data_IF_912026234375
#
_entry.id   IF_912026234375
#
_cell.length_a   1.000
_cell.length_b   1.000
_cell.length_c   1.000
_cell.angle_alpha   90.00
_cell.angle_beta   90.00
_cell.angle_gamma   90.00
#
_symmetry.space_group_name_H-M   'P 1'
#
loop_
_entity.id
_entity.type
_entity.pdbx_description
1 polymer ?
#
# COMPACT_ATOMS: atom_id res chain seq x y z
N UNK A 1 0.46 -10.54 8.84
CA UNK A 1 0.12 -9.18 8.22
C UNK A 1 0.94 -8.39 8.21
N UNK A 2 2.11 -8.33 9.84
CA UNK A 2 2.95 -7.06 9.49
C UNK A 2 4.05 -6.57 8.25
N UNK A 3 4.17 -7.53 7.77
CA UNK A 3 5.29 -7.62 6.22
C UNK A 3 4.71 -6.15 5.07
N UNK A 4 3.26 -6.82 4.71
CA UNK A 4 2.46 -6.19 3.69
C UNK A 4 2.18 -5.35 4.00
N UNK A 5 1.51 -4.64 5.12
CA UNK A 5 1.10 -3.68 5.97
C UNK A 5 2.75 -2.25 5.66
N UNK A 6 3.58 -3.00 6.02
CA UNK A 6 4.91 -2.73 6.54
C UNK A 6 5.56 -2.05 4.15
N UNK A 7 5.21 -3.04 3.50
CA UNK A 7 5.44 -2.77 1.84
C UNK A 7 4.49 -1.90 1.72
N UNK A 8 3.52 -1.69 1.68
CA UNK A 8 2.07 -0.71 1.78
C UNK A 8 2.93 0.44 1.42
N UNK A 9 2.59 0.77 2.91
CA UNK A 9 3.03 1.87 3.32
C UNK A 9 4.39 2.71 2.86
N UNK A 10 5.58 1.64 2.67
CA UNK A 10 6.60 2.55 2.05
C UNK A 10 6.40 2.43 0.86
N UNK A 11 5.47 2.06 0.17
CA UNK A 11 5.01 2.34 -1.31
C UNK A 11 4.26 3.38 -1.68
N UNK A 12 3.44 4.18 0.09
CA UNK A 12 2.63 5.15 -0.46
C UNK A 12 3.55 6.13 -0.07
N UNK A 13 4.58 6.08 0.93
CA UNK A 13 6.06 6.99 1.02
C UNK A 13 6.77 7.75 -0.25
N UNK A 14 6.72 6.46 -1.28
CA UNK A 14 7.53 6.57 -2.45
C UNK A 14 7.11 7.22 -3.39
N UNK A 15 5.87 8.35 -3.34
CA UNK A 15 4.60 7.85 -4.56
C UNK A 15 5.20 10.27 -4.69
N UNK A 16 5.77 10.63 -3.48
CA UNK A 16 6.41 12.02 -4.43
C UNK A 16 7.85 12.08 -3.92
N UNK A 17 8.33 13.12 -4.28
CA UNK A 17 9.87 12.83 -3.76
C UNK A 17 10.14 13.65 -2.12
N UNK A 18 10.76 13.70 -1.51
CA UNK A 18 10.97 14.00 -0.52
C UNK A 18 11.09 15.41 0.01
N UNK A 19 11.79 16.63 -1.71
CA UNK A 19 11.36 17.23 -1.19
C UNK A 19 10.11 18.43 -1.24
N UNK A 20 8.80 17.63 -1.58
CA UNK A 20 7.89 17.84 -1.62
C UNK A 20 6.74 17.70 -0.47
N UNK A 21 7.05 17.04 0.40
CA UNK A 21 6.39 16.55 1.83
C UNK A 21 7.28 16.99 3.16
N UNK A 22 6.69 17.69 3.67
CA UNK A 22 7.04 18.29 5.22
C UNK A 22 7.36 16.73 6.03
N UNK A 23 6.47 15.90 6.19
CA UNK A 23 6.88 14.94 7.08
C UNK A 23 6.85 13.73 6.16
N UNK A 24 7.53 12.50 6.60
CA UNK A 24 7.59 11.14 6.04
C UNK A 24 6.73 10.74 5.87
N UNK A 25 5.64 10.90 7.05
CA UNK A 25 3.88 10.31 6.93
C UNK A 25 3.12 11.33 6.39
N UNK A 26 3.49 12.11 5.38
CA UNK A 26 2.62 12.80 4.66
C UNK A 26 2.30 11.73 3.09
N UNK A 27 0.97 10.98 3.20
CA UNK A 27 0.07 10.39 2.15
C UNK A 27 0.40 8.77 2.40
N UNK A 28 0.60 8.75 3.70
CA UNK A 28 0.45 7.40 4.30
C UNK A 28 -0.49 7.12 4.98
N UNK A 29 -1.60 5.83 4.78
CA UNK A 29 -2.31 5.95 5.61
C UNK A 29 -2.13 5.73 7.21
N UNK A 30 -3.33 6.78 7.82
CA UNK A 30 -3.27 6.84 9.23
C UNK A 30 -3.84 5.63 10.09
N UNK A 31 -3.41 4.25 10.60
CA UNK A 31 -3.90 3.43 10.84
C UNK A 31 -4.49 4.02 12.48
N UNK A 32 -4.08 5.09 13.20
CA UNK A 32 -4.94 5.11 14.09
C UNK A 32 -6.33 5.43 14.12
N UNK A 33 -6.59 5.87 12.16
CA UNK A 33 -8.50 5.85 12.54
C UNK A 33 -8.94 4.92 12.08
N UNK A 34 -10.09 4.51 12.26
CA UNK A 34 -10.76 3.07 12.73
C UNK A 34 -11.23 2.81 11.27
N UNK A 35 -11.67 4.23 10.01
CA UNK A 35 -12.20 4.21 9.19
C UNK A 35 -11.39 3.78 8.04
N UNK A 36 -10.11 4.40 8.35
CA UNK A 36 -8.77 4.45 7.42
C UNK A 36 -8.21 2.91 7.51
N UNK A 37 -8.33 2.46 8.68
CA UNK A 37 -7.90 1.28 8.40
C UNK A 37 -9.17 0.36 8.07
N UNK A 38 -10.56 0.29 7.85
CA UNK A 38 -10.83 -0.03 7.19
C UNK A 38 -10.62 -0.05 5.51
N UNK A 39 -10.68 0.83 5.37
CA UNK A 39 -10.36 0.90 3.97
C UNK A 39 -9.26 0.30 3.54
N UNK A 40 -7.88 0.64 4.48
CA UNK A 40 -6.49 -0.09 4.12
C UNK A 40 -6.67 -1.45 3.77
N UNK A 41 -7.05 -2.29 4.93
CA UNK A 41 -7.69 -3.27 4.88
C UNK A 41 -8.48 -4.21 3.71
N UNK A 42 -9.27 -2.94 3.12
CA UNK A 42 -10.10 -3.70 1.81
C UNK A 42 -8.55 -3.54 0.71
N UNK A 43 -7.95 -2.81 0.66
CA UNK A 43 -6.58 -2.69 -0.40
C UNK A 43 -5.85 -3.80 -0.28
N UNK A 44 -5.44 -3.88 0.84
CA UNK A 44 -4.43 -5.14 1.27
C UNK A 44 -4.87 -6.41 0.52
N UNK A 45 -6.25 -6.67 0.90
CA UNK A 45 -7.07 -7.90 0.23
C UNK A 45 -7.02 -7.74 -0.94
N UNK A 46 -6.90 -6.75 -2.22
CA UNK A 46 -6.96 -7.11 -3.14
C UNK A 46 -5.89 -7.04 -3.59
N UNK A 47 -4.74 -6.97 -3.09
CA UNK A 47 -3.38 -7.23 -3.67
C UNK A 47 -3.09 -8.54 -3.42
N UNK A 48 -3.27 -8.81 -1.87
CA UNK A 48 -3.00 -10.46 -1.56
C UNK A 48 -3.47 -11.15 -2.35
N UNK A 49 -4.36 -11.21 -2.73
CA UNK A 49 -5.29 -11.98 -3.88
C UNK A 49 -4.55 -11.94 -5.21
N UNK A 50 -4.35 -10.76 -5.71
CA UNK A 50 -3.24 -10.70 -6.87
C UNK A 50 -2.23 -11.33 -6.47
N UNK A 51 -1.60 -11.31 -5.49
CA UNK A 51 -0.03 -12.01 -5.57
C UNK A 51 -0.15 -13.10 -4.91
N UNK A 52 -1.00 -13.89 -4.43
CA UNK A 52 -2.19 -15.65 -4.64
C UNK A 52 -1.76 -16.04 -6.32
N UNK A 53 -2.98 -15.48 -6.53
CA UNK A 53 -2.88 -15.67 -8.29
C UNK A 53 -1.40 -15.44 -9.22
N UNK A 54 -0.51 -14.54 -9.07
CA UNK A 54 0.60 -14.48 -9.71
C UNK A 54 1.78 -15.70 -9.35
N UNK A 55 1.38 -16.63 -7.80
CA UNK A 55 2.64 -16.95 -7.24
C UNK A 55 1.99 -18.88 -7.77
N UNK A 56 0.61 -18.73 -7.53
CA UNK A 56 -0.05 -19.49 -8.17
C UNK A 56 0.26 -20.41 -9.82
N UNK A 57 0.18 -19.09 -10.55
CA UNK A 57 0.63 -19.15 -12.12
C UNK A 57 2.23 -19.12 -11.94
N UNK A 58 2.77 -19.16 -11.17
CA UNK A 58 4.30 -18.85 -11.38
C UNK A 58 4.52 -17.42 -12.17
N UNK A 59 4.36 -16.87 -11.83
CA UNK A 59 4.59 -15.58 -12.55
C UNK A 59 5.28 -14.53 -11.75
N UNK A 60 6.40 -13.94 -12.35
CA UNK A 60 7.37 -12.72 -11.36
C UNK A 60 6.40 -11.58 -11.18
N UNK A 61 6.07 -11.13 -10.24
CA UNK A 61 5.38 -10.07 -9.53
C UNK A 61 6.06 -8.78 -9.99
N UNK A 62 5.83 -8.51 -11.39
CA UNK A 62 6.34 -7.12 -12.53
C UNK A 62 5.26 -5.81 -11.94
N UNK A 63 5.87 -4.32 -11.08
CA UNK A 63 5.45 -3.57 -10.96
C UNK A 63 5.02 -2.95 -9.53
N UNK A 64 5.27 -1.35 -9.40
CA UNK A 64 4.79 -0.66 -8.50
C UNK A 64 3.03 -0.66 -8.21
N UNK A 65 3.02 -0.87 -6.68
CA UNK A 65 1.66 -0.79 -6.45
C UNK A 65 1.24 0.73 -6.86
N UNK A 66 0.26 0.30 -7.72
CA UNK A 66 -0.42 2.04 -7.60
C UNK A 66 -1.86 1.74 -6.98
N UNK A 67 -1.55 2.44 -6.00
CA UNK A 67 -2.45 3.04 -4.92
C UNK A 67 -3.40 4.47 -5.29
N UNK A 68 -4.58 4.39 -5.55
CA UNK A 68 -5.23 5.97 -5.95
C UNK A 68 -5.74 6.06 -4.27
N UNK A 69 -5.36 7.06 -3.63
CA UNK A 69 -5.93 7.73 -2.24
C UNK A 69 -7.44 8.48 -2.56
N UNK A 70 -8.51 8.54 -1.90
CA UNK A 70 -9.73 8.97 -1.52
C UNK A 70 -9.77 10.44 -1.90
N UNK A 71 -8.67 11.27 -1.67
CA UNK A 71 -8.39 12.93 -1.49
C UNK A 71 -6.97 12.83 -2.16
#
# INVERSE_FOLDING_TARGET
>A
MTYFVCVVQMGQMSKRPLSEVQSVCDDIADLSNPEEVKNFLKFIAVITREIEKMNLERKPVFGRISYSNLY
#
